data_IF_213516366279
#
_entry.id   IF_213516366279
#
_cell.length_a   1.000
_cell.length_b   1.000
_cell.length_c   1.000
_cell.angle_alpha   90.00
_cell.angle_beta   90.00
_cell.angle_gamma   90.00
#
_symmetry.space_group_name_H-M   'P 1'
#
loop_
_entity.id
_entity.type
_entity.pdbx_description
1 polymer ?
#
# COMPACT_ATOMS: atom_id res chain seq x y z
N UNK A 1 0.99 -18.66 24.50
CA UNK A 1 -0.19 -18.83 23.98
C UNK A 1 0.39 -17.50 23.10
N UNK A 2 0.38 -17.29 21.30
CA UNK A 2 0.52 -15.99 21.10
C UNK A 2 -0.74 -15.53 21.06
N UNK A 3 -0.65 -14.45 21.36
CA UNK A 3 -1.63 -13.11 21.30
C UNK A 3 -2.04 -12.49 19.69
N UNK A 4 -2.22 -13.47 18.68
CA UNK A 4 -2.50 -12.59 17.50
C UNK A 4 -3.76 -11.69 17.84
N UNK A 5 -3.33 -10.64 17.70
CA UNK A 5 -4.72 -9.45 17.69
C UNK A 5 -4.41 -8.66 16.38
N UNK A 6 -5.26 -8.52 15.50
CA UNK A 6 -5.24 -8.01 14.32
C UNK A 6 -5.99 -7.04 13.82
N UNK A 7 -6.43 -5.99 13.66
CA UNK A 7 -6.83 -4.92 13.55
C UNK A 7 -6.98 -4.90 11.57
N UNK A 8 -8.01 -4.41 11.26
CA UNK A 8 -8.16 -4.32 9.68
C UNK A 8 -8.56 -2.69 9.50
N UNK A 9 -7.49 -2.01 8.83
CA UNK A 9 -7.86 -0.63 7.94
C UNK A 9 -7.71 -1.14 6.38
N UNK A 10 -9.19 -0.09 6.08
CA UNK A 10 -9.26 -0.38 4.92
C UNK A 10 -9.39 1.13 4.23
N UNK A 11 -9.37 1.54 2.54
CA UNK A 11 -9.98 2.38 1.99
C UNK A 11 -10.44 2.54 0.93
N UNK A 12 -11.34 3.16 0.93
CA UNK A 12 -12.54 2.99 -0.34
C UNK A 12 -12.81 4.65 -0.99
N UNK A 13 -12.69 4.47 -2.38
CA UNK A 13 -13.43 5.29 -2.71
C UNK A 13 -14.32 5.65 -4.14
N UNK A 14 -15.23 5.82 -3.99
CA UNK A 14 -16.07 5.77 -5.56
C UNK A 14 -15.89 3.93 -6.06
N UNK A 15 -16.20 3.12 -4.98
CA UNK A 15 -15.83 1.64 -5.56
C UNK A 15 -17.19 0.62 -4.66
N UNK A 16 -17.96 1.31 -4.63
CA UNK A 16 -19.70 0.33 -3.76
C UNK A 16 -19.38 -0.87 -4.06
N UNK A 17 -19.35 -1.16 -5.02
CA UNK A 17 -19.37 -2.87 -5.71
C UNK A 17 -18.32 -3.90 -5.40
N UNK A 18 -17.28 -3.33 -5.30
CA UNK A 18 -15.78 -3.71 -4.77
C UNK A 18 -15.84 -3.57 -3.17
N UNK A 19 -15.92 -3.17 -2.73
CA UNK A 19 -15.92 -2.59 -1.07
C UNK A 19 -17.06 -4.12 -0.51
N UNK A 20 -18.22 -4.31 -1.12
CA UNK A 20 -19.74 -4.53 -0.98
C UNK A 20 -18.72 -6.21 -1.07
N UNK A 21 -17.93 -6.45 -1.89
CA UNK A 21 -17.58 -8.11 -2.05
C UNK A 21 -16.23 -8.25 -0.94
N UNK A 22 -15.63 -7.34 -0.79
CA UNK A 22 -14.21 -6.99 0.17
C UNK A 22 -14.51 -7.94 1.59
N UNK A 23 -15.41 -6.89 2.28
CA UNK A 23 -15.86 -6.70 3.66
C UNK A 23 -16.09 -8.00 4.21
N UNK A 24 -17.00 -9.17 3.56
CA UNK A 24 -17.32 -10.31 3.35
C UNK A 24 -16.20 -11.27 3.98
N UNK A 25 -15.02 -11.01 2.97
CA UNK A 25 -13.80 -11.35 3.06
C UNK A 25 -12.70 -11.67 4.56
N UNK A 26 -13.22 -9.95 4.70
CA UNK A 26 -12.80 -10.28 6.02
C UNK A 26 -13.39 -10.79 7.59
N UNK A 27 -14.66 -10.36 7.15
CA UNK A 27 -16.12 -10.24 8.41
C UNK A 27 -16.11 -12.04 8.55
N UNK A 28 -15.80 -13.14 7.51
CA UNK A 28 -15.37 -14.54 7.76
C UNK A 28 -14.38 -15.31 7.97
N UNK A 29 -13.39 -14.27 7.90
CA UNK A 29 -11.64 -15.10 8.68
C UNK A 29 -11.85 -15.93 9.58
N UNK A 30 -11.68 -17.29 9.58
CA UNK A 30 -11.45 -18.27 10.61
C UNK A 30 -10.93 -17.49 11.66
N UNK A 31 -9.28 -16.72 11.84
CA UNK A 31 -9.33 -16.05 12.64
C UNK A 31 -9.57 -14.31 12.42
N UNK A 32 -10.74 -14.24 13.61
CA UNK A 32 -11.42 -12.90 12.95
C UNK A 32 -10.50 -11.55 13.57
N UNK A 33 -10.62 -10.21 12.69
CA UNK A 33 -9.95 -9.40 13.32
C UNK A 33 -10.69 -8.83 14.05
N UNK A 34 -9.92 -8.07 15.76
CA UNK A 34 -10.44 -7.60 16.60
C UNK A 34 -11.22 -6.11 16.29
N UNK A 35 -11.16 -5.41 15.44
CA UNK A 35 -11.80 -4.50 15.05
C UNK A 35 -11.50 -4.13 13.32
N UNK A 36 -12.28 -3.53 12.55
CA UNK A 36 -12.04 -3.33 11.55
C UNK A 36 -12.49 -1.81 10.89
N UNK A 37 -11.36 -0.91 10.47
CA UNK A 37 -11.59 0.48 10.12
C UNK A 37 -11.96 0.67 8.84
N UNK A 38 -12.87 0.99 8.22
CA UNK A 38 -12.90 1.61 6.65
C UNK A 38 -12.77 3.01 6.62
N UNK A 39 -12.09 3.95 5.97
CA UNK A 39 -11.89 4.79 5.18
C UNK A 39 -12.75 5.19 4.30
N UNK A 40 -14.03 5.89 4.43
CA UNK A 40 -14.49 6.64 3.02
C UNK A 40 -14.09 7.70 2.58
N UNK A 41 -12.98 7.62 1.07
CA UNK A 41 -12.55 8.78 0.90
C UNK A 41 -13.47 10.06 0.31
N UNK A 42 -14.10 10.31 0.69
CA UNK A 42 -15.54 11.17 0.39
C UNK A 42 -16.32 10.74 -0.99
N UNK A 43 -16.53 9.35 -1.03
CA UNK A 43 -17.31 9.15 -2.68
C UNK A 43 -18.97 9.19 -2.41
N UNK A 44 -19.53 9.27 -3.72
CA UNK A 44 -20.23 9.44 -4.27
C UNK A 44 -21.28 8.75 -4.45
N UNK A 45 -21.17 7.54 -4.88
CA UNK A 45 -21.22 6.06 -5.28
C UNK A 45 -22.49 5.53 -4.26
N UNK A 46 -23.41 6.31 -3.35
CA UNK A 46 -23.72 5.31 -2.35
C UNK A 46 -23.32 4.74 -1.18
N UNK A 47 -21.70 4.67 -1.02
CA UNK A 47 -20.66 4.06 -0.16
C UNK A 47 -20.65 4.60 1.07
N UNK A 48 -21.19 6.22 1.21
CA UNK A 48 -21.51 6.31 2.60
C UNK A 48 -22.40 5.94 3.55
N UNK A 49 -23.92 6.08 2.49
CA UNK A 49 -24.97 5.09 3.57
C UNK A 49 -25.34 3.91 3.34
N UNK A 50 -24.35 3.08 3.13
CA UNK A 50 -23.74 1.54 2.38
C UNK A 50 -22.98 1.58 3.67
N UNK A 51 -21.77 1.96 4.08
CA UNK A 51 -21.28 2.28 5.13
C UNK A 51 -21.84 2.38 6.33
N UNK A 52 -22.85 3.25 6.45
CA UNK A 52 -23.30 4.09 7.73
C UNK A 52 -24.49 2.57 8.29
N UNK A 53 -24.90 1.91 7.50
CA UNK A 53 -25.56 0.70 7.20
C UNK A 53 -25.17 -0.49 7.97
N UNK A 54 -23.98 -0.84 7.05
CA UNK A 54 -22.61 -1.91 7.70
C UNK A 54 -22.05 -1.48 8.88
N UNK A 55 -21.68 -0.17 9.39
CA UNK A 55 -21.18 -0.07 10.76
C UNK A 55 -21.74 -0.72 12.06
N UNK A 56 -23.36 -0.63 11.87
CA UNK A 56 -24.42 -0.78 12.98
C UNK A 56 -24.81 -2.68 13.22
N UNK A 57 -24.63 -3.11 11.81
CA UNK A 57 -24.34 -4.56 11.85
C UNK A 57 -23.49 -5.48 12.75
N UNK A 58 -24.19 -6.19 13.73
CA UNK A 58 -23.16 -6.77 14.53
C UNK A 58 -22.99 -8.19 13.99
N UNK A 59 -21.19 -8.26 14.10
CA UNK A 59 -20.72 -9.32 13.73
C UNK A 59 -19.57 -10.18 14.06
N UNK A 60 -19.38 -9.62 15.38
CA UNK A 60 -18.20 -9.92 16.25
C UNK A 60 -17.08 -9.17 16.14
N UNK A 61 -16.47 -8.60 15.36
CA UNK A 61 -15.73 -7.50 15.05
C UNK A 61 -16.51 -6.14 15.53
N UNK A 62 -15.27 -5.15 16.25
CA UNK A 62 -15.50 -3.77 16.21
C UNK A 62 -15.54 -2.96 14.75
N UNK A 63 -16.76 -2.88 14.61
CA UNK A 63 -16.57 -1.60 13.20
C UNK A 63 -16.28 0.10 13.36
N UNK A 64 -15.84 0.48 12.19
CA UNK A 64 -15.28 2.06 12.34
C UNK A 64 -15.09 2.41 10.88
N UNK A 65 -16.54 3.46 10.99
CA UNK A 65 -16.36 4.10 9.51
C UNK A 65 -15.96 5.39 9.98
N UNK A 66 -14.57 5.88 9.02
CA UNK A 66 -14.25 7.28 8.95
C UNK A 66 -14.84 7.93 7.58
N UNK A 67 -15.59 9.00 7.30
CA UNK A 67 -15.89 9.97 6.32
C UNK A 67 -14.43 11.01 6.44
N UNK A 68 -14.18 11.07 4.85
CA UNK A 68 -13.39 11.59 4.70
C UNK A 68 -14.08 13.25 4.11
N UNK A 69 -13.93 14.28 4.83
CA UNK A 69 -14.39 15.76 4.02
C UNK A 69 -14.61 16.01 2.41
N UNK A 70 -13.08 15.40 2.32
CA UNK A 70 -12.87 15.51 0.58
C UNK A 70 -12.13 14.33 0.14
N UNK A 71 -11.82 14.21 -1.18
CA UNK A 71 -10.35 13.16 -1.83
C UNK A 71 -9.27 13.59 -1.42
N UNK A 72 -8.66 12.76 -0.56
CA UNK A 72 -7.18 13.01 0.14
C UNK A 72 -6.49 12.10 -0.78
N UNK A 73 -6.95 11.29 -1.50
CA UNK A 73 -6.51 10.28 -2.59
C UNK A 73 -5.54 8.45 -1.77
N UNK A 74 -5.77 7.68 -1.84
CA UNK A 74 -5.04 6.68 -0.81
C UNK A 74 -4.10 6.66 0.34
N UNK A 75 -2.93 7.78 -0.41
CA UNK A 75 -2.26 8.38 0.57
C UNK A 75 -3.01 8.95 2.14
N UNK A 76 -4.26 9.65 1.78
CA UNK A 76 -4.95 10.34 2.42
C UNK A 76 -5.66 9.36 3.60
N UNK A 77 -6.34 8.74 2.81
CA UNK A 77 -7.55 7.70 3.18
C UNK A 77 -6.14 6.76 4.19
N UNK A 78 -5.33 5.68 3.82
CA UNK A 78 -4.34 5.17 4.36
C UNK A 78 -3.62 5.73 5.63
N UNK A 79 -3.37 7.48 6.03
CA UNK A 79 -3.40 8.05 6.54
C UNK A 79 -4.41 8.08 7.62
N UNK A 80 -5.46 8.39 7.36
CA UNK A 80 -6.62 8.75 8.72
C UNK A 80 -6.75 7.37 9.16
N UNK A 81 -6.68 6.30 8.73
CA UNK A 81 -7.30 5.01 8.74
C UNK A 81 -6.09 4.10 10.00
N UNK A 82 -4.56 4.59 9.71
CA UNK A 82 -3.82 4.03 10.46
C UNK A 82 -3.57 5.24 11.29
N UNK A 83 -3.87 6.65 11.42
CA UNK A 83 -4.04 7.12 12.61
C UNK A 83 -5.09 6.48 13.43
N UNK A 84 -6.49 6.15 13.22
CA UNK A 84 -6.99 5.59 14.20
C UNK A 84 -6.53 4.26 14.81
N UNK A 85 -5.71 3.62 14.01
CA UNK A 85 -5.70 2.28 14.22
C UNK A 85 -4.04 2.37 15.16
N UNK A 86 -3.59 3.28 14.99
CA UNK A 86 -2.68 3.88 15.70
C UNK A 86 -2.64 4.07 17.52
N UNK A 87 -3.56 4.47 17.50
CA UNK A 87 -4.03 4.97 18.66
C UNK A 87 -4.53 3.85 19.76
N UNK A 88 -5.14 2.86 19.07
CA UNK A 88 -6.01 1.31 19.57
C UNK A 88 -4.82 0.24 20.18
N UNK A 89 -4.94 -0.26 21.18
CA UNK A 89 -4.24 -0.93 22.03
C UNK A 89 -4.55 -2.74 21.90
N UNK A 90 -5.58 -2.57 21.19
CA UNK A 90 -6.15 -3.94 21.16
C UNK A 90 -6.36 -4.87 20.34
N UNK A 91 -5.01 -4.33 19.56
CA UNK A 91 -4.46 -5.07 18.25
C UNK A 91 -3.05 -5.14 18.28
N UNK A 92 -1.77 -5.72 17.79
CA UNK A 92 -0.88 -6.19 18.05
C UNK A 92 -0.03 -5.83 16.19
N UNK A 93 -1.08 -5.93 15.37
CA UNK A 93 -0.87 -6.30 14.29
C UNK A 93 -2.19 -5.41 13.41
N UNK A 94 -2.00 -5.07 12.65
CA UNK A 94 -2.57 -3.79 11.59
C UNK A 94 -2.65 -3.97 10.20
N UNK A 95 -3.44 -4.87 9.68
CA UNK A 95 -3.43 -5.22 8.34
C UNK A 95 -4.37 -3.99 7.58
N UNK A 96 -3.74 -3.99 6.21
CA UNK A 96 -4.09 -2.76 5.74
C UNK A 96 -4.48 -2.90 4.10
N UNK A 97 -5.11 -2.83 3.59
CA UNK A 97 -5.56 -2.96 2.21
C UNK A 97 -6.40 -1.83 1.68
N UNK A 98 -6.75 -2.10 0.35
CA UNK A 98 -7.18 -1.61 -0.47
C UNK A 98 -8.75 -2.31 -0.58
N UNK A 99 -9.79 -1.74 -1.57
CA UNK A 99 -11.06 -2.34 -1.34
C UNK A 99 -11.30 -3.33 -2.16
N UNK A 100 -10.63 -3.31 -2.95
CA UNK A 100 -10.46 -5.02 -4.31
C UNK A 100 -9.40 -5.61 -3.48
N UNK A 101 -9.07 -5.81 -2.36
CA UNK A 101 -8.07 -7.11 -2.08
C UNK A 101 -8.86 -7.51 -1.23
N UNK A 102 -8.39 -8.71 -1.69
CA UNK A 102 -10.08 -9.88 -1.16
C UNK A 102 -8.72 -11.24 -0.35
N UNK A 103 -8.70 -11.18 0.78
CA UNK A 103 -7.84 -12.34 1.39
C UNK A 103 -8.36 -13.63 1.34
N UNK A 104 -8.03 -14.49 1.27
CA UNK A 104 -8.50 -15.90 1.31
C UNK A 104 -9.10 -15.86 2.86
N UNK A 105 -10.08 -17.02 3.06
CA UNK A 105 -10.71 -17.32 4.00
C UNK A 105 -10.30 -17.82 5.70
N UNK A 106 -8.46 -18.27 5.22
CA UNK A 106 -7.57 -18.41 6.31
C UNK A 106 -6.18 -17.68 6.16
N UNK A 107 -6.64 -16.49 6.10
CA UNK A 107 -4.88 -15.79 5.86
C UNK A 107 -4.64 -15.24 7.21
N UNK A 108 -5.89 -14.71 7.80
CA UNK A 108 -5.12 -14.47 9.15
C UNK A 108 -5.41 -15.78 10.18
N UNK A 109 -5.94 -17.03 10.32
CA UNK A 109 -5.15 -18.16 10.48
C UNK A 109 -3.66 -18.16 10.49
N UNK A 110 -3.36 -18.46 9.03
CA UNK A 110 -1.97 -18.61 8.45
C UNK A 110 -0.84 -17.75 9.42
N UNK A 111 -1.14 -16.39 9.25
CA UNK A 111 -0.86 -15.31 9.77
C UNK A 111 -0.33 -15.92 11.54
N UNK A 112 -1.47 -16.02 12.20
CA UNK A 112 -1.35 -16.56 13.39
C UNK A 112 -0.11 -17.82 13.51
N UNK A 113 -0.42 -19.05 12.73
CA UNK A 113 0.19 -20.17 13.09
C UNK A 113 1.68 -19.79 12.62
N UNK A 114 1.86 -18.45 11.23
CA UNK A 114 3.66 -18.38 10.71
C UNK A 114 4.39 -17.78 12.03
N UNK A 115 3.29 -16.87 12.79
CA UNK A 115 3.96 -15.96 13.67
C UNK A 115 4.37 -16.77 14.99
N UNK A 116 3.68 -18.26 15.21
CA UNK A 116 4.01 -19.05 16.67
C UNK A 116 5.14 -20.01 16.13
N UNK A 117 4.82 -20.18 14.84
CA UNK A 117 6.00 -21.37 14.36
C UNK A 117 7.76 -20.41 14.00
N UNK A 118 7.47 -19.44 14.03
CA UNK A 118 8.65 -18.45 14.24
C UNK A 118 8.88 -17.53 15.30
N UNK A 119 8.58 -17.62 16.01
CA UNK A 119 8.62 -16.39 16.95
C UNK A 119 9.71 -15.72 17.61
N UNK A 120 10.74 -16.59 17.33
CA UNK A 120 11.91 -15.90 17.42
C UNK A 120 12.40 -14.63 16.26
N UNK A 121 12.48 -15.43 15.08
CA UNK A 121 12.57 -14.44 13.69
C UNK A 121 11.33 -12.99 14.35
N UNK A 122 9.99 -13.11 14.51
CA UNK A 122 8.97 -12.18 14.56
C UNK A 122 9.21 -11.27 15.52
N UNK A 123 10.40 -11.56 16.30
CA UNK A 123 10.84 -10.34 17.30
C UNK A 123 11.39 -9.37 16.66
N UNK A 124 12.33 -9.48 15.41
CA UNK A 124 12.27 -8.46 14.91
C UNK A 124 12.01 -8.40 13.84
N UNK A 125 10.67 -8.35 13.75
CA UNK A 125 10.03 -8.43 11.93
C UNK A 125 9.00 -6.68 12.38
N UNK A 126 9.27 -6.30 12.09
CA UNK A 126 8.38 -4.19 11.24
C UNK A 126 6.94 -4.99 10.86
N UNK A 127 7.07 -5.63 9.40
CA UNK A 127 5.65 -6.07 8.99
C UNK A 127 5.80 -6.90 8.22
N UNK A 128 5.09 -7.86 7.87
CA UNK A 128 4.71 -8.65 6.77
C UNK A 128 3.49 -8.94 5.74
N UNK A 129 3.83 -9.52 5.10
CA UNK A 129 2.90 -9.60 3.50
C UNK A 129 2.70 -10.96 3.10
N UNK A 130 1.75 -10.95 2.54
CA UNK A 130 0.76 -12.24 1.54
C UNK A 130 1.63 -11.90 0.57
N UNK A 131 1.66 -13.21 -0.59
CA UNK A 131 1.17 -12.91 -1.97
C UNK A 131 0.01 -12.43 -2.43
N UNK A 132 0.88 -10.99 -3.57
CA UNK A 132 -0.70 -10.67 -4.29
C UNK A 132 -0.45 -11.37 -5.84
N UNK A 133 -2.01 -12.22 -6.11
CA UNK A 133 -2.20 -12.54 -7.33
C UNK A 133 -3.56 -11.95 -7.97
N UNK A 134 -3.01 -12.53 -9.18
CA UNK A 134 -4.47 -11.83 -10.57
C UNK A 134 -4.11 -12.83 -11.20
N UNK A 135 -5.68 -13.68 -11.17
CA UNK A 135 -5.65 -14.65 -12.19
C UNK A 135 -4.46 -15.77 -12.79
N UNK A 136 -3.94 -16.04 -11.52
CA UNK A 136 -2.97 -17.88 -11.08
C UNK A 136 -1.36 -16.57 -11.23
N UNK A 137 -1.31 -15.49 -11.42
CA UNK A 137 -0.32 -14.66 -11.71
C UNK A 137 0.31 -13.78 -10.28
N UNK A 138 1.00 -13.98 -10.26
CA UNK A 138 1.60 -13.28 -9.23
C UNK A 138 1.70 -11.36 -9.82
N UNK A 139 1.34 -11.02 -8.63
CA UNK A 139 1.67 -9.29 -8.64
C UNK A 139 2.59 -8.73 -8.42
N UNK A 140 4.00 -9.37 -8.92
CA UNK A 140 5.17 -9.27 -8.33
C UNK A 140 6.03 -7.34 -8.19
N UNK A 141 4.76 -6.74 -8.75
CA UNK A 141 4.99 -5.13 -8.93
C UNK A 141 4.48 -4.86 -7.05
N UNK A 142 3.88 -5.51 -6.22
CA UNK A 142 3.21 -5.47 -5.34
C UNK A 142 4.72 -5.44 -3.98
N UNK A 143 5.93 -6.10 -4.54
CA UNK A 143 6.49 -6.09 -3.45
C UNK A 143 8.02 -6.64 -3.94
N UNK A 144 8.91 -5.56 -3.56
CA UNK A 144 10.19 -5.71 -3.73
C UNK A 144 11.31 -5.80 -3.43
N UNK A 145 12.72 -5.48 -3.29
CA UNK A 145 13.81 -5.51 -2.84
C UNK A 145 14.69 -4.50 -3.19
N UNK A 146 15.64 -3.76 -2.58
CA UNK A 146 16.19 -3.18 -3.26
C UNK A 146 17.77 -3.81 -3.29
N UNK A 147 18.18 -3.55 -5.20
CA UNK A 147 19.14 -3.87 -5.46
C UNK A 147 19.85 -2.88 -5.45
N UNK A 148 21.49 -3.17 -5.31
CA UNK A 148 22.64 -1.96 -5.18
C UNK A 148 23.33 -2.70 -6.40
N UNK A 149 23.73 -1.26 -7.15
CA UNK A 149 24.71 -1.28 -8.37
C UNK A 149 25.35 -0.31 -8.16
N UNK A 150 26.81 -0.70 -9.21
CA UNK A 150 27.43 0.73 -9.17
C UNK A 150 27.02 2.11 -9.21
N UNK A 151 25.42 2.42 -10.36
CA UNK A 151 24.86 3.52 -10.16
C UNK A 151 23.87 3.64 -8.88
N UNK A 152 23.70 3.19 -7.96
CA UNK A 152 23.16 3.42 -6.42
C UNK A 152 22.07 2.42 -6.43
N UNK A 153 21.34 2.58 -5.68
CA UNK A 153 20.25 1.47 -4.97
C UNK A 153 18.91 1.13 -5.82
N UNK A 154 18.62 0.80 -6.15
CA UNK A 154 16.89 0.64 -7.21
C UNK A 154 16.26 -0.24 -6.48
N UNK A 155 14.73 -0.27 -7.30
CA UNK A 155 13.62 -1.34 -6.50
C UNK A 155 13.96 -1.94 -7.84
N UNK A 156 13.78 -3.67 -7.21
CA UNK A 156 13.57 -4.88 -8.28
C UNK A 156 12.37 -5.75 -7.97
N UNK A 157 11.38 -5.77 -8.84
CA UNK A 157 10.19 -6.78 -8.31
C UNK A 157 10.74 -8.07 -7.57
N UNK A 158 10.09 -8.96 -6.68
CA UNK A 158 10.60 -10.25 -6.59
C UNK A 158 10.12 -11.28 -7.81
N UNK A 159 11.14 -12.15 -7.70
CA UNK A 159 10.91 -13.11 -8.56
C UNK A 159 9.69 -13.99 -8.42
N UNK A 160 8.75 -14.66 -9.22
CA UNK A 160 8.00 -15.60 -9.08
C UNK A 160 8.37 -16.84 -8.38
N UNK A 161 9.64 -17.30 -9.14
CA UNK A 161 9.90 -18.08 -8.31
C UNK A 161 10.15 -18.39 -6.99
N UNK A 162 10.49 -17.41 -6.49
CA UNK A 162 10.55 -17.05 -4.91
C UNK A 162 9.50 -17.06 -4.17
N UNK A 163 7.83 -17.04 -4.74
CA UNK A 163 6.82 -17.11 -4.14
C UNK A 163 6.26 -18.45 -3.87
N UNK A 164 6.79 -19.30 -5.22
CA UNK A 164 6.72 -20.83 -5.14
C UNK A 164 7.36 -21.52 -4.46
N UNK A 165 8.62 -20.88 -4.37
CA UNK A 165 9.36 -22.10 -3.59
C UNK A 165 10.14 -21.76 -2.32
N UNK A 166 9.56 -20.82 -1.61
CA UNK A 166 10.40 -20.09 0.17
C UNK A 166 8.85 -20.28 0.61
N UNK A 167 8.85 -20.50 1.71
CA UNK A 167 7.75 -20.29 3.41
C UNK A 167 7.73 -19.17 3.27
N UNK A 168 9.13 -18.47 2.96
CA UNK A 168 8.88 -16.90 3.56
C UNK A 168 10.46 -16.14 2.94
N UNK A 169 9.95 -15.17 2.70
CA UNK A 169 11.39 -14.28 2.68
C UNK A 169 11.95 -12.90 2.64
N UNK A 170 12.68 -12.40 2.83
CA UNK A 170 12.71 -10.82 3.01
C UNK A 170 12.68 -10.15 1.93
N UNK A 171 12.05 -8.49 2.47
CA UNK A 171 11.94 -7.50 1.37
C UNK A 171 11.82 -6.04 1.74
N UNK A 172 11.97 -5.21 0.69
CA UNK A 172 12.26 -4.10 1.43
C UNK A 172 11.31 -2.63 1.37
N UNK A 173 10.62 -3.32 0.41
CA UNK A 173 9.28 -2.78 -0.06
C UNK A 173 8.07 -3.15 -0.15
N UNK A 174 6.97 -2.99 0.22
CA UNK A 174 5.81 -3.67 0.42
C UNK A 174 4.40 -2.61 -0.63
N UNK A 175 3.32 -3.24 -0.83
CA UNK A 175 2.16 -2.44 -0.75
C UNK A 175 1.35 -2.40 0.00
N UNK A 176 0.50 -1.37 0.32
CA UNK A 176 -0.75 -1.38 1.12
C UNK A 176 -1.74 -1.97 0.67
N UNK A 177 -1.38 -3.31 -0.18
CA UNK A 177 -2.16 -4.77 -0.49
C UNK A 177 -1.95 -6.12 -0.29
N UNK A 178 -2.86 -5.98 1.29
CA UNK A 178 -2.58 -6.98 2.17
C UNK A 178 -0.95 -7.20 2.82
N UNK A 179 -1.06 -6.28 3.74
CA UNK A 179 0.42 -6.18 4.64
C UNK A 179 0.26 -5.67 5.88
N UNK A 180 0.34 -6.79 6.85
CA UNK A 180 0.10 -6.60 8.39
C UNK A 180 1.51 -5.77 9.13
N UNK A 181 0.76 -4.45 9.11
CA UNK A 181 2.12 -3.85 10.44
C UNK A 181 1.89 -3.96 11.96
N UNK A 182 3.43 -4.07 12.62
CA UNK A 182 2.99 -4.48 13.22
C UNK A 182 3.33 -2.95 14.41
N UNK A 183 2.14 -2.76 14.83
CA UNK A 183 1.70 -1.20 15.30
C UNK A 183 3.01 -0.52 16.72
N UNK A 184 3.70 -1.25 17.28
CA UNK A 184 4.82 -1.15 17.75
C UNK A 184 6.14 -0.31 16.31
N UNK A 185 6.24 -0.84 15.90
CA UNK A 185 6.95 -0.40 14.80
C UNK A 185 6.67 0.63 13.58
N UNK A 186 5.11 1.21 13.78
CA UNK A 186 4.25 1.76 13.33
C UNK A 186 4.48 3.52 13.83
N UNK A 187 3.99 3.39 15.45
CA UNK A 187 4.07 4.09 16.25
C UNK A 187 5.74 4.95 15.86
N UNK A 188 6.77 3.82 16.06
CA UNK A 188 8.29 4.50 15.76
C UNK A 188 8.66 4.92 14.22
N UNK A 189 8.14 4.32 13.73
CA UNK A 189 8.38 5.05 12.18
C UNK A 189 6.99 5.95 11.63
N UNK A 190 6.46 6.18 12.31
CA UNK A 190 5.22 7.30 12.06
C UNK A 190 4.13 7.04 10.97
N UNK A 191 3.58 7.64 10.79
CA UNK A 191 2.14 7.32 9.50
C UNK A 191 2.59 7.83 8.40
N UNK A 192 1.83 6.62 7.32
CA UNK A 192 2.51 7.56 6.19
C UNK A 192 2.38 8.54 5.67
N UNK A 193 2.52 9.05 4.70
CA UNK A 193 2.53 10.63 4.03
C UNK A 193 0.95 11.07 3.42
N UNK A 194 0.62 11.32 4.28
CA UNK A 194 -0.69 12.03 3.72
C UNK A 194 -0.74 12.83 2.14
N UNK A 195 0.18 13.61 2.65
CA UNK A 195 0.83 14.44 1.51
C UNK A 195 1.14 14.23 -0.27
N UNK A 196 1.42 12.91 0.01
CA UNK A 196 1.17 11.91 -1.79
C UNK A 196 0.63 12.18 -2.70
N UNK A 197 -0.63 12.14 -1.82
CA UNK A 197 -2.16 11.67 -2.62
C UNK A 197 -2.56 10.47 -3.24
N UNK A 198 -1.48 9.66 -4.09
CA UNK A 198 -1.44 9.05 -4.44
C UNK A 198 -0.59 7.84 -5.07
N UNK A 199 -0.07 6.91 -4.95
CA UNK A 199 1.70 6.47 -5.22
C UNK A 199 2.77 6.50 -4.47
N UNK A 200 3.40 5.62 -4.03
CA UNK A 200 4.51 5.82 -3.54
C UNK A 200 4.12 5.84 -2.21
N UNK A 201 3.55 6.01 -1.24
CA UNK A 201 3.11 6.48 0.19
C UNK A 201 3.42 4.70 0.84
N UNK A 202 3.33 4.26 0.12
CA UNK A 202 3.72 2.44 0.79
C UNK A 202 5.04 2.24 1.06
N UNK A 203 5.83 2.46 -0.45
CA UNK A 203 6.89 2.28 -0.52
C UNK A 203 7.72 3.14 0.05
N UNK A 204 7.24 4.40 0.51
CA UNK A 204 8.17 5.36 1.67
C UNK A 204 7.78 5.23 3.31
N UNK A 205 6.57 4.45 2.95
CA UNK A 205 6.48 3.98 4.78
C UNK A 205 7.31 2.86 4.82
N UNK A 206 7.31 1.79 3.74
CA UNK A 206 7.84 0.57 3.89
C UNK A 206 9.17 0.88 4.30
N UNK A 207 10.17 2.00 3.69
CA UNK A 207 11.75 2.54 3.97
C UNK A 207 11.74 2.43 5.20
N UNK A 208 10.79 3.16 5.74
CA UNK A 208 11.15 3.74 7.66
C UNK A 208 10.40 2.71 8.35
N UNK A 209 9.59 1.67 7.97
CA UNK A 209 9.29 0.48 8.87
C UNK A 209 10.42 -0.37 8.91
N UNK A 210 11.14 -0.59 7.22
CA UNK A 210 12.56 -1.21 7.45
C UNK A 210 13.65 -0.81 8.40
N UNK A 211 13.78 0.35 8.57
CA UNK A 211 14.59 0.95 9.62
C UNK A 211 14.05 0.54 11.24
N UNK A 212 12.64 -0.09 11.55
CA UNK A 212 12.46 -0.42 12.91
C UNK A 212 12.63 -2.11 12.97
N UNK A 213 12.65 -2.52 11.62
CA UNK A 213 12.89 -4.14 11.43
C UNK A 213 12.43 -5.00 10.38
N UNK A 214 12.84 -6.35 10.11
CA UNK A 214 12.90 -6.68 9.23
C UNK A 214 11.49 -6.57 8.67
N UNK A 215 11.13 -6.66 7.37
CA UNK A 215 9.72 -7.36 6.80
C UNK A 215 9.79 -8.21 5.34
N UNK A 216 8.95 -9.69 5.83
CA UNK A 216 8.72 -10.49 5.32
C UNK A 216 7.91 -10.30 4.65
N UNK A 217 8.04 -11.26 3.35
CA UNK A 217 6.88 -11.97 2.26
C UNK A 217 6.63 -13.21 2.66
N UNK A 218 5.21 -13.55 3.03
CA UNK A 218 4.79 -14.70 3.60
C UNK A 218 4.00 -15.57 2.65
N UNK A 219 4.44 -16.28 1.09
CA UNK A 219 3.39 -16.80 0.30
C UNK A 219 1.94 -17.22 0.49
N UNK A 220 2.31 -17.92 1.56
CA UNK A 220 0.69 -18.65 1.97
C UNK A 220 -0.32 -18.32 2.22
N UNK A 221 0.25 -16.88 2.65
CA UNK A 221 -1.18 -15.78 2.79
C UNK A 221 -0.97 -15.33 1.43
N UNK A 222 -2.19 -15.65 1.02
CA UNK A 222 -3.13 -15.46 -0.43
C UNK A 222 -3.61 -13.98 -1.29
N UNK A 223 -3.45 -12.59 -1.23
CA UNK A 223 -4.40 -11.77 -1.37
C UNK A 223 -4.92 -11.45 -2.81
N UNK A 224 -5.89 -11.88 -3.45
CA UNK A 224 -6.33 -11.70 -4.72
C UNK A 224 -6.90 -10.16 -4.89
N UNK A 225 -6.18 -9.90 -5.44
CA UNK A 225 -6.03 -7.99 -6.22
C UNK A 225 -6.30 -8.15 -7.74
N UNK A 226 -7.02 -7.09 -8.14
CA UNK A 226 -7.14 -7.41 -9.66
C UNK A 226 -6.85 -6.08 -9.83
N UNK A 227 -5.33 -6.46 -10.27
CA UNK A 227 -3.93 -5.50 -10.92
C UNK A 227 -4.51 -4.87 -11.98
N UNK A 228 -5.26 -3.84 -12.04
CA UNK A 228 -5.61 -2.87 -13.05
C UNK A 228 -4.13 -2.07 -14.06
N UNK A 229 -3.49 -2.92 -13.50
CA UNK A 229 -2.21 -2.09 -14.38
C UNK A 229 -2.30 -2.75 -15.55
N UNK A 230 -3.45 -2.06 -16.37
CA UNK A 230 -2.93 -2.01 -18.16
C UNK A 230 -2.19 -0.68 -18.03
N UNK A 231 -1.53 -1.15 -18.79
CA UNK A 231 -0.37 0.03 -19.16
C UNK A 231 -1.53 0.87 -20.06
N UNK A 232 -2.15 1.97 -19.44
CA UNK A 232 -2.73 3.04 -20.21
C UNK A 232 -1.79 3.57 -20.98
N UNK A 233 -1.77 3.72 -22.26
CA UNK A 233 -0.97 4.28 -23.33
C UNK A 233 -1.07 5.69 -23.04
N UNK A 234 -1.87 6.42 -23.05
CA UNK A 234 -2.71 7.53 -22.42
C UNK A 234 -1.75 8.48 -21.33
N UNK A 235 -1.52 9.52 -21.29
CA UNK A 235 -1.07 10.33 -20.25
C UNK A 235 -2.00 10.87 -19.46
N UNK A 236 -1.73 10.37 -18.09
CA UNK A 236 -2.77 11.17 -17.13
C UNK A 236 -2.59 12.04 -15.85
N UNK A 237 -3.03 11.94 -14.93
CA UNK A 237 -2.89 12.82 -13.69
C UNK A 237 -2.06 11.79 -12.70
N UNK A 238 -2.40 10.66 -12.84
CA UNK A 238 -1.34 10.10 -12.30
C UNK A 238 0.35 9.52 -12.95
N UNK A 239 0.70 10.13 -14.28
CA UNK A 239 2.06 9.70 -14.56
C UNK A 239 2.24 11.36 -13.65
N UNK A 240 2.10 12.23 -13.20
CA UNK A 240 2.55 13.47 -12.40
C UNK A 240 3.43 12.68 -11.26
N UNK A 241 1.93 12.71 -10.22
CA UNK A 241 2.15 11.89 -8.93
C UNK A 241 3.24 10.72 -8.73
N UNK A 242 3.27 9.51 -9.47
CA UNK A 242 4.03 8.49 -10.11
C UNK A 242 5.42 8.72 -10.23
N UNK A 243 5.73 9.99 -10.72
CA UNK A 243 7.10 10.30 -11.21
C UNK A 243 7.39 11.32 -9.74
N UNK A 244 6.31 12.15 -9.31
CA UNK A 244 6.82 13.71 -8.45
C UNK A 244 7.16 12.44 -7.07
N UNK A 245 6.38 12.10 -6.49
CA UNK A 245 6.88 10.69 -5.41
C UNK A 245 7.95 10.00 -5.51
N UNK A 246 8.61 9.44 -6.73
CA UNK A 246 9.52 8.51 -6.73
C UNK A 246 10.83 9.57 -6.67
N UNK A 247 10.59 10.14 -6.80
CA UNK A 247 11.56 11.38 -7.20
C UNK A 247 11.72 11.99 -5.81
N UNK A 248 10.57 12.07 -4.64
CA UNK A 248 11.03 12.32 -3.03
C UNK A 248 11.55 11.31 -2.71
N UNK A 249 10.96 10.05 -2.97
CA UNK A 249 11.48 8.93 -2.15
C UNK A 249 12.64 8.75 -2.16
N UNK A 250 13.35 8.82 -3.40
CA UNK A 250 15.14 8.61 -3.45
C UNK A 250 16.01 9.61 -3.03
N UNK A 251 14.96 10.94 -3.31
CA UNK A 251 15.95 12.03 -2.58
C UNK A 251 15.99 12.04 -1.11
N UNK A 252 14.98 11.44 -0.37
CA UNK A 252 14.84 11.34 1.19
C UNK A 252 15.47 9.80 1.51
N UNK A 253 14.86 9.01 0.85
CA UNK A 253 15.79 8.02 1.42
C UNK A 253 16.91 7.08 0.75
N UNK A 254 17.37 7.62 -0.35
CA UNK A 254 18.32 6.93 -1.03
C UNK A 254 19.68 7.90 -1.36
N UNK A 255 20.36 7.23 -2.08
CA UNK A 255 21.64 7.60 -2.54
C UNK A 255 21.32 9.32 -3.86
N UNK A 256 22.44 10.01 -4.09
CA UNK A 256 22.46 11.12 -5.22
C UNK A 256 22.85 9.98 -6.55
N UNK A 257 23.11 8.99 -6.27
CA UNK A 257 23.67 8.58 -7.81
C UNK A 257 21.75 7.82 -7.95
N UNK A 258 21.42 7.03 -7.21
CA UNK A 258 20.27 6.45 -7.61
C UNK A 258 19.35 7.73 -8.35
N UNK A 259 19.42 8.53 -7.67
CA UNK A 259 17.79 9.31 -7.97
C UNK A 259 18.50 10.10 -9.24
N UNK A 260 19.85 10.20 -9.90
CA UNK A 260 20.01 10.82 -11.08
C UNK A 260 19.62 10.06 -12.32
N UNK A 261 20.02 8.41 -11.77
CA UNK A 261 19.54 7.62 -12.59
C UNK A 261 18.00 7.38 -13.10
N UNK A 262 17.56 7.28 -11.41
CA UNK A 262 16.03 7.05 -11.79
C UNK A 262 14.91 8.37 -12.58
N UNK A 263 15.80 9.75 -12.12
CA UNK A 263 15.21 10.99 -13.40
C UNK A 263 15.27 10.66 -14.75
N UNK A 264 17.05 9.91 -15.24
CA UNK A 264 17.62 10.00 -16.38
C UNK A 264 16.65 8.94 -17.41
N UNK A 265 16.21 7.64 -16.39
CA UNK A 265 15.26 6.77 -17.00
C UNK A 265 13.40 7.47 -17.49
N UNK A 266 13.32 8.19 -16.42
CA UNK A 266 11.95 8.70 -16.72
C UNK A 266 12.25 9.33 -18.03
N UNK A 267 13.09 10.95 -18.33
CA UNK A 267 12.99 11.60 -18.89
C UNK A 267 13.49 10.57 -20.45
N UNK A 268 14.44 9.74 -20.04
CA UNK A 268 14.53 9.05 -21.91
C UNK A 268 13.39 8.20 -22.13
N UNK A 269 12.44 8.16 -21.23
CA UNK A 269 10.78 7.13 -21.44
C UNK A 269 10.11 8.07 -21.92
N UNK A 270 10.07 8.96 -21.04
CA UNK A 270 9.47 10.26 -22.06
C UNK A 270 9.53 11.25 -23.06
N UNK A 271 11.08 10.76 -23.62
CA UNK A 271 11.11 11.44 -24.63
C UNK A 271 11.11 10.55 -25.84
N UNK A 272 11.36 8.96 -25.54
CA UNK A 272 10.98 8.02 -26.52
C UNK A 272 9.71 8.13 -27.15
N UNK A 273 8.41 8.29 -26.16
CA UNK A 273 7.33 8.43 -26.33
C UNK A 273 7.11 9.23 -27.53
N UNK A 274 7.91 10.02 -28.14
CA UNK A 274 7.16 11.30 -28.79
C UNK A 274 6.40 12.30 -28.33
N UNK A 275 5.55 12.02 -27.10
CA UNK A 275 4.17 12.46 -26.24
C UNK A 275 4.60 13.86 -25.67
N UNK A 276 4.37 15.32 -26.42
CA UNK A 276 4.97 16.43 -25.69
C UNK A 276 4.18 16.99 -24.71
N UNK A 277 3.17 16.25 -24.62
CA UNK A 277 2.19 16.25 -22.92
C UNK A 277 3.07 15.40 -22.15
N UNK A 278 3.02 14.53 -22.47
CA UNK A 278 3.68 13.53 -21.44
C UNK A 278 5.31 13.94 -20.89
N UNK A 279 6.56 14.25 -22.02
CA UNK A 279 7.28 15.21 -21.53
C UNK A 279 7.12 16.35 -20.69
N UNK A 280 6.16 16.94 -20.71
CA UNK A 280 5.62 18.48 -19.72
C UNK A 280 5.28 17.72 -18.64
N UNK A 281 4.41 16.62 -18.16
CA UNK A 281 4.41 16.23 -17.00
C UNK A 281 5.49 16.08 -16.54
N UNK A 282 6.08 15.26 -16.64
CA UNK A 282 7.13 14.14 -16.37
C UNK A 282 8.29 15.08 -15.85
N UNK A 283 8.57 16.22 -16.96
CA UNK A 283 9.85 17.32 -16.55
C UNK A 283 9.09 18.21 -14.87
N UNK A 284 7.62 18.58 -14.89
CA UNK A 284 6.92 19.35 -13.95
C UNK A 284 6.90 18.53 -12.43
N UNK A 285 6.68 17.59 -12.98
CA UNK A 285 6.48 16.15 -11.74
C UNK A 285 8.13 15.87 -11.04
N UNK A 286 9.25 15.94 -11.99
CA UNK A 286 10.75 16.08 -11.39
C UNK A 286 10.77 17.42 -10.89
N UNK A 287 10.23 18.27 -11.53
CA UNK A 287 11.15 19.76 -10.93
C UNK A 287 10.53 20.39 -9.01
N UNK A 288 9.07 19.79 -9.52
CA UNK A 288 8.43 19.58 -8.18
C UNK A 288 8.49 18.72 -7.10
N UNK A 289 9.11 17.39 -7.91
CA UNK A 289 9.76 16.18 -6.59
C UNK A 289 10.73 16.70 -5.89
N UNK A 290 12.02 17.36 -6.92
CA UNK A 290 13.34 18.18 -6.61
C UNK A 290 12.94 19.30 -5.43
N UNK A 291 11.90 20.02 -5.38
CA UNK A 291 11.75 21.07 -4.61
C UNK A 291 10.49 20.17 -2.99
N UNK A 292 10.58 19.02 -3.14
CA UNK A 292 9.84 18.51 -2.29
C UNK A 292 8.11 19.09 -2.18
N UNK A 293 7.56 19.52 -3.35
CA UNK A 293 5.95 20.02 -3.57
C UNK A 293 5.76 18.89 -3.22
N UNK A 294 4.44 18.77 -2.37
CA UNK A 294 3.84 17.55 -2.05
C UNK A 294 2.41 18.47 -2.29
N UNK A 295 0.67 17.06 -1.70
CA UNK A 295 -0.12 17.58 -1.50
C UNK A 295 -0.81 17.62 -3.19
N UNK A 296 -2.23 18.07 -3.71
CA UNK A 296 -2.49 18.01 -4.95
C UNK A 296 -2.33 18.85 -5.42
N UNK A 297 -1.94 18.34 -6.66
CA UNK A 297 -1.81 19.42 -7.81
C UNK A 297 -2.69 20.19 -8.45
N UNK A 298 -2.54 21.35 -8.37
CA UNK A 298 -4.12 22.24 -9.35
C UNK A 298 -4.32 21.72 -10.68
N UNK A 299 -3.72 21.58 -11.25
CA UNK A 299 -4.04 20.94 -12.76
C UNK A 299 -3.63 19.35 -13.16
N UNK A 300 -3.13 18.71 -12.77
CA UNK A 300 -2.75 17.14 -12.60
C UNK A 300 -3.87 16.91 -11.48
N UNK A 301 -4.58 16.78 -11.28
CA UNK A 301 -5.86 16.05 -10.50
C UNK A 301 -7.00 14.54 -11.55
N UNK A 302 -7.97 13.95 -10.55
CA UNK A 302 -8.61 13.09 -10.65
C UNK A 302 -9.30 13.63 -11.90
N UNK A 303 -9.48 12.89 -13.48
CA UNK A 303 -10.31 13.70 -14.58
C UNK A 303 -9.23 13.95 -15.26
N UNK A 304 -8.33 14.59 -15.29
CA UNK A 304 -7.37 14.99 -16.15
C UNK A 304 -6.61 14.21 -17.20
N UNK A 305 -6.36 14.41 -18.38
CA UNK A 305 -6.24 13.88 -19.16
C UNK A 305 -5.27 14.71 -20.15
N UNK A 306 -4.36 13.66 -20.81
CA UNK A 306 -2.83 14.80 -21.77
C UNK A 306 -3.30 14.65 -23.13
#
# INVERSE_FOLDING_TARGET
MSNFRTGVVLVTYNRLQELKKALPCYEKQTKKPVYMIVVDNCSTDGTKEFLAEWEVQECGIIKKVITLPDNRGGSGGFYAGLKEASERTDADWIWVADDDAFPELYDFEKAEKFIENHAEIMEGVSAFCGMCEYEGRVASVQRARFSKTILGRHEVPIAEKEYRTKSFFEIDLYSFVGTFLRREALLKAGLPREDFFIYQDDYEHAVRMGKQGKILCVPEILIHHKDNYMYNKEVSWRDYYATRNIVILYKTHLDKKALRLRIWRRLLAAYSSGNKVKIKVIKEAIADGKKEKTGVHPVYKPGWKG
#
